data_IF_688716350720
#
_entry.id   IF_688716350720
#
_cell.length_a   1.000
_cell.length_b   1.000
_cell.length_c   1.000
_cell.angle_alpha   90.00
_cell.angle_beta   90.00
_cell.angle_gamma   90.00
#
_symmetry.space_group_name_H-M   'P 1'
#
loop_
_entity.id
_entity.type
_entity.pdbx_description
1 polymer ?
#
# COMPACT_ATOMS: atom_id res chain seq x y z
N UNK A 1 6.84 22.19 -15.24
CA UNK A 1 6.52 21.64 -14.51
C UNK A 1 6.44 20.62 -14.59
N UNK A 2 7.58 19.51 -14.15
CA UNK A 2 7.16 17.96 -15.04
C UNK A 2 6.51 17.75 -14.16
N UNK A 3 5.16 16.89 -14.71
CA UNK A 3 4.26 16.12 -13.77
C UNK A 3 5.09 14.68 -14.03
N UNK A 4 5.48 14.16 -12.62
CA UNK A 4 5.98 13.29 -12.65
C UNK A 4 5.19 12.08 -12.60
N UNK A 5 5.71 10.74 -13.82
CA UNK A 5 5.07 10.05 -14.10
C UNK A 5 4.97 8.73 -13.22
N UNK A 6 5.10 9.01 -11.81
CA UNK A 6 5.98 8.35 -10.97
C UNK A 6 4.49 7.68 -9.90
N UNK A 7 4.99 6.38 -9.32
CA UNK A 7 3.94 5.77 -8.48
C UNK A 7 4.66 5.08 -7.52
N UNK A 8 4.61 6.08 -6.30
CA UNK A 8 5.40 5.69 -5.35
C UNK A 8 4.62 4.38 -4.20
N UNK A 9 5.51 3.37 -4.51
CA UNK A 9 4.66 2.62 -3.27
C UNK A 9 5.57 1.98 -2.26
N UNK A 10 5.06 1.20 -1.32
CA UNK A 10 5.98 0.95 0.18
C UNK A 10 4.97 -0.32 -0.07
N UNK A 11 5.88 -1.59 0.13
CA UNK A 11 5.25 -3.04 -0.17
C UNK A 11 6.08 -3.75 0.97
N UNK A 12 6.16 -5.36 1.15
CA UNK A 12 6.58 -6.31 2.04
C UNK A 12 6.01 -7.56 0.50
N UNK A 13 6.94 -8.52 0.52
CA UNK A 13 7.09 -9.25 -0.32
C UNK A 13 8.04 -10.75 0.04
N UNK A 14 7.12 -12.11 -0.03
CA UNK A 14 7.56 -13.52 0.59
C UNK A 14 8.06 -13.73 -0.40
N UNK A 15 8.91 -14.97 -0.17
CA UNK A 15 9.56 -15.78 -1.30
C UNK A 15 8.89 -16.78 -2.24
N UNK A 16 9.26 -16.76 -3.42
CA UNK A 16 8.70 -17.59 -4.63
C UNK A 16 6.73 -16.94 -5.04
N UNK A 17 6.40 -15.66 -4.97
CA UNK A 17 6.09 -14.78 -5.13
C UNK A 17 4.85 -16.05 -6.45
N UNK A 18 3.25 -15.85 -6.00
CA UNK A 18 2.38 -15.05 -4.65
C UNK A 18 2.52 -16.08 -3.88
N UNK A 19 3.29 -17.19 -3.54
CA UNK A 19 2.89 -18.23 -2.71
C UNK A 19 3.15 -17.53 -1.43
N UNK A 20 4.08 -17.31 -0.85
CA UNK A 20 4.64 -16.45 0.21
C UNK A 20 3.65 -14.79 0.53
N UNK A 21 3.38 -14.51 -0.19
CA UNK A 21 1.80 -13.23 -0.39
C UNK A 21 3.22 -12.04 -0.69
N UNK A 22 2.33 -10.88 -0.76
CA UNK A 22 2.75 -9.63 -0.67
C UNK A 22 1.97 -8.73 -0.25
N UNK A 23 2.14 -7.89 0.28
CA UNK A 23 1.85 -6.57 1.30
C UNK A 23 1.33 -5.36 0.90
N UNK A 24 1.11 -4.59 0.28
CA UNK A 24 0.90 -3.10 -0.68
C UNK A 24 0.23 -2.27 0.15
N UNK A 25 1.61 -1.27 1.29
CA UNK A 25 0.68 -0.63 1.73
C UNK A 25 0.75 1.00 1.44
N UNK A 26 1.32 0.85 0.25
CA UNK A 26 1.06 2.25 -0.70
C UNK A 26 0.92 1.99 -1.71
N UNK A 27 0.34 1.99 -2.54
CA UNK A 27 0.07 1.97 -3.94
C UNK A 27 -0.86 3.06 -4.98
N UNK A 28 -0.06 3.19 -6.42
CA UNK A 28 -1.22 3.84 -7.06
C UNK A 28 -0.01 4.17 -8.11
N UNK A 29 -1.02 4.81 -9.45
CA UNK A 29 -0.43 4.68 -10.35
C UNK A 29 -1.21 5.71 -10.90
N UNK A 30 -0.14 6.43 -12.39
CA UNK A 30 -0.21 7.44 -12.66
C UNK A 30 -0.95 8.71 -11.67
N UNK A 31 -1.64 9.53 -12.02
CA UNK A 31 -2.50 10.70 -11.43
C UNK A 31 -3.92 10.16 -10.27
N UNK A 32 -3.61 8.52 -9.60
CA UNK A 32 -4.48 8.35 -8.48
C UNK A 32 -4.14 9.63 -7.55
N UNK A 33 -4.94 9.77 -6.84
CA UNK A 33 -5.31 10.73 -5.54
C UNK A 33 -6.10 9.83 -4.54
N UNK A 34 -6.26 8.55 -4.04
CA UNK A 34 -6.46 7.46 -3.46
C UNK A 34 -5.37 6.36 -3.10
N UNK A 35 -4.89 6.08 -2.21
CA UNK A 35 -4.13 5.27 -2.14
C UNK A 35 -5.09 3.60 -2.13
N UNK A 36 -4.51 3.15 -2.76
CA UNK A 36 -4.82 1.39 -2.32
C UNK A 36 -4.12 0.96 -1.78
N UNK A 37 -4.32 -0.36 -1.02
CA UNK A 37 -3.68 -1.39 -0.09
C UNK A 37 -3.75 -2.63 -0.68
N UNK A 38 -3.27 -3.65 -1.60
CA UNK A 38 -3.58 -4.34 -2.25
C UNK A 38 -2.34 -5.61 -1.22
N UNK A 39 -3.35 -7.06 -1.37
CA UNK A 39 -3.16 -8.36 -0.76
C UNK A 39 -2.96 -9.04 -1.95
N UNK A 40 -1.67 -10.16 -2.46
CA UNK A 40 -1.59 -10.69 -3.53
C UNK A 40 -0.90 -12.30 -2.76
N UNK A 41 -1.48 -12.81 -3.14
CA UNK A 41 -1.49 -14.52 -2.78
C UNK A 41 -1.75 -15.74 -3.58
N UNK A 42 -1.55 -16.96 -3.02
CA UNK A 42 -1.60 -18.30 -3.84
C UNK A 42 -2.97 -17.99 -3.50
N UNK A 43 -3.99 -18.94 -4.76
CA UNK A 43 -5.58 -18.78 -4.40
C UNK A 43 -6.13 -19.18 -2.91
N UNK A 44 -7.03 -18.85 -2.75
CA UNK A 44 -8.10 -19.31 -1.69
C UNK A 44 -8.05 -18.39 0.02
N UNK A 45 -7.28 -17.28 -0.61
CA UNK A 45 -7.42 -16.21 0.45
C UNK A 45 -8.34 -15.17 -0.11
N UNK A 46 -9.40 -15.10 0.65
CA UNK A 46 -11.11 -14.76 0.42
C UNK A 46 -10.97 -14.00 1.53
N UNK A 47 -10.83 -13.03 1.53
CA UNK A 47 -10.57 -11.99 2.86
C UNK A 47 -12.26 -11.13 3.03
N UNK A 48 -12.46 -11.18 4.19
CA UNK A 48 -13.76 -10.71 4.58
C UNK A 48 -13.31 -8.82 5.37
N UNK A 49 -13.70 -8.39 5.44
CA UNK A 49 -13.91 -7.14 6.54
C UNK A 49 -13.59 -7.59 7.78
N UNK A 50 -12.62 -7.70 8.33
CA UNK A 50 -12.47 -7.67 10.03
C UNK A 50 -12.98 -7.23 11.05
N UNK A 51 -13.45 -7.38 12.07
CA UNK A 51 -14.22 -6.47 13.30
C UNK A 51 -13.66 -5.26 13.70
N UNK A 52 -14.19 -4.35 13.39
CA UNK A 52 -13.99 -2.78 13.61
C UNK A 52 -14.43 -2.29 12.19
N UNK A 53 -14.81 -2.57 11.07
CA UNK A 53 -15.06 -2.38 10.15
C UNK A 53 -13.99 -1.77 8.83
N UNK A 54 -13.83 -1.17 8.25
CA UNK A 54 -12.76 0.22 7.24
C UNK A 54 -13.67 1.12 6.70
N UNK A 55 -12.94 2.29 6.44
CA UNK A 55 -13.34 3.14 5.68
C UNK A 55 -13.24 2.84 3.95
N UNK A 56 -12.38 2.66 3.61
CA UNK A 56 -12.14 2.15 2.08
C UNK A 56 -13.13 1.26 1.52
N UNK A 57 -13.04 1.02 0.60
CA UNK A 57 -14.33 -0.24 -0.29
C UNK A 57 -13.29 -0.99 -0.92
N UNK A 58 -14.31 -2.12 -1.51
CA UNK A 58 -13.07 -3.36 -1.68
C UNK A 58 -13.07 -2.89 -3.30
N UNK A 59 -11.55 -3.24 -3.93
CA UNK A 59 -10.98 -3.45 -5.66
C UNK A 59 -10.73 -4.56 -5.81
N UNK A 60 -10.21 -4.87 -6.39
CA UNK A 60 -9.27 -6.21 -7.32
C UNK A 60 -10.51 -7.55 -7.12
N UNK A 61 -10.20 -8.64 -6.81
CA UNK A 61 -10.47 -9.44 -6.69
C UNK A 61 -11.13 -10.16 -5.65
N UNK A 62 -12.09 -10.73 -5.19
CA UNK A 62 -12.29 -11.49 -3.83
C UNK A 62 -11.60 -12.52 -3.40
N UNK A 63 -10.59 -13.35 -3.95
CA UNK A 63 -9.64 -14.12 -3.88
C UNK A 63 -8.18 -13.53 -4.20
N UNK A 64 -7.27 -13.15 -3.11
CA UNK A 64 -6.02 -12.15 -3.57
C UNK A 64 -5.17 -13.17 -4.70
N UNK A 65 -5.51 -14.73 -4.56
CA UNK A 65 -4.88 -15.42 -5.82
C UNK A 65 -5.42 -15.26 -6.82
N UNK A 66 -6.32 -15.43 -7.22
CA UNK A 66 -6.85 -15.28 -8.45
C UNK A 66 -6.40 -14.47 -9.90
N UNK A 67 -6.30 -15.79 -10.44
CA UNK A 67 -5.48 -15.68 -12.14
C UNK A 67 -4.04 -15.63 -11.77
N UNK A 68 -3.46 -16.19 -10.86
CA UNK A 68 -1.83 -16.38 -10.08
C UNK A 68 -1.59 -15.46 -9.06
N UNK A 69 -2.42 -14.72 -8.96
CA UNK A 69 -2.72 -13.61 -7.70
C UNK A 69 -1.86 -12.05 -8.34
N UNK A 70 -2.11 -11.99 -9.10
CA UNK A 70 -1.35 -10.35 -10.61
C UNK A 70 -2.59 -9.23 -10.57
N UNK A 71 -3.79 -9.50 -9.86
CA UNK A 71 -4.60 -8.69 -9.60
C UNK A 71 -5.02 -8.48 -8.13
N UNK A 72 -4.57 -9.08 -7.36
CA UNK A 72 -4.67 -9.55 -6.06
C UNK A 72 -6.31 -9.05 -5.74
N UNK A 73 -6.01 -8.48 -4.08
CA UNK A 73 -7.55 -7.98 -3.43
C UNK A 73 -7.34 -6.92 -2.87
N UNK A 74 -7.78 -6.01 -3.03
CA UNK A 74 -7.62 -4.69 -2.65
C UNK A 74 -8.31 -3.62 -1.88
N UNK A 75 -8.14 -2.62 -1.36
CA UNK A 75 -9.14 -1.84 -0.22
C UNK A 75 -8.63 -0.23 -1.02
N UNK A 76 -8.94 0.49 -1.43
CA UNK A 76 -8.94 1.88 -1.75
C UNK A 76 -9.45 2.66 -0.66
N UNK A 77 -8.56 3.86 -0.35
CA UNK A 77 -8.99 4.92 0.38
C UNK A 77 -10.40 5.76 0.14
N UNK A 78 -10.61 6.11 0.86
CA UNK A 78 -11.77 7.29 0.74
C UNK A 78 -10.96 8.65 1.18
N UNK A 79 -10.32 8.83 1.52
CA UNK A 79 -9.24 9.86 1.98
C UNK A 79 -9.00 10.50 0.68
N UNK A 80 -9.34 11.66 0.02
CA UNK A 80 -8.65 12.11 -0.90
C UNK A 80 -7.08 12.95 -0.74
N UNK A 81 -6.96 12.68 0.66
CA UNK A 81 -5.57 12.92 0.89
C UNK A 81 -4.09 12.13 0.85
N UNK A 82 -4.98 11.18 0.78
CA UNK A 82 -4.24 9.45 1.05
C UNK A 82 -2.93 9.34 -0.01
N UNK A 83 -3.23 9.88 -1.29
CA UNK A 83 -2.28 9.86 -2.10
C UNK A 83 -2.03 11.03 -3.15
N UNK A 84 -0.92 10.91 -4.11
CA UNK A 84 -0.58 11.88 -5.13
C UNK A 84 -0.52 13.62 -4.76
N UNK A 85 -0.92 14.02 -5.42
CA UNK A 85 -0.55 15.89 -5.02
C UNK A 85 -1.29 16.42 -3.81
N UNK A 86 -2.24 15.89 -3.72
CA UNK A 86 -3.20 16.16 -2.81
C UNK A 86 -2.88 15.35 -1.49
N UNK A 87 -1.39 14.19 -0.75
CA UNK A 87 -1.13 14.29 0.11
C UNK A 87 0.34 15.04 0.23
N UNK A 88 0.75 15.34 -0.96
CA UNK A 88 2.18 16.26 -0.60
C UNK A 88 1.71 17.55 -0.23
N UNK A 89 0.32 18.23 -0.84
CA UNK A 89 0.15 20.00 -0.47
C UNK A 89 -0.73 19.50 1.14
N UNK A 90 -1.12 18.40 1.53
CA UNK A 90 -1.51 18.32 2.93
C UNK A 90 -0.34 18.29 4.04
N UNK A 91 1.33 18.13 3.19
CA UNK A 91 2.21 17.78 4.42
C UNK A 91 2.66 16.24 4.27
N UNK A 92 1.94 15.62 3.63
CA UNK A 92 2.15 14.16 4.16
C UNK A 92 0.94 13.21 4.68
N UNK A 93 1.75 12.09 5.73
CA UNK A 93 0.94 10.98 6.26
C UNK A 93 2.13 10.10 6.91
N UNK A 94 1.18 9.28 7.50
CA UNK A 94 1.81 8.26 8.13
C UNK A 94 0.72 7.26 7.76
N UNK A 95 1.80 5.91 7.36
CA UNK A 95 0.67 4.89 7.36
C UNK A 95 1.22 4.07 7.86
N UNK A 96 0.26 3.19 9.11
CA UNK A 96 0.88 2.78 9.97
C UNK A 96 -0.07 1.19 9.38
N UNK A 97 1.10 -0.07 9.79
CA UNK A 97 0.18 -1.51 9.37
C UNK A 97 -0.17 -2.50 10.31
N UNK A 98 -0.85 -3.01 10.84
CA UNK A 98 -1.06 -4.12 12.09
C UNK A 98 -0.78 -5.34 11.28
N UNK A 99 -0.12 -6.57 10.69
CA UNK A 99 -0.02 -7.82 10.97
C UNK A 99 -0.04 -9.21 11.63
N UNK A 100 -1.34 -9.64 11.93
CA UNK A 100 -1.51 -10.96 12.77
C UNK A 100 -1.93 -11.93 11.93
N UNK A 101 -1.88 -12.96 12.87
CA UNK A 101 -2.70 -14.52 12.45
C UNK A 101 -4.07 -14.29 11.75
N UNK A 102 -5.18 -13.27 12.33
CA UNK A 102 -6.33 -13.40 12.49
C UNK A 102 -6.54 -11.79 10.99
N UNK A 103 -5.96 -10.89 11.09
CA UNK A 103 -6.05 -10.12 10.20
C UNK A 103 -4.82 -8.96 9.63
N UNK A 104 -4.80 -8.40 8.71
CA UNK A 104 -4.02 -7.31 8.19
C UNK A 104 -4.79 -6.11 8.10
N UNK A 105 -4.44 -5.21 9.08
CA UNK A 105 -4.90 -3.96 9.05
C UNK A 105 -4.22 -2.55 8.29
N UNK A 106 -4.94 -1.75 8.23
CA UNK A 106 -4.12 -0.60 7.80
C UNK A 106 -4.39 0.96 7.97
N UNK A 107 -3.77 1.82 8.56
CA UNK A 107 -4.14 3.09 8.84
C UNK A 107 -3.76 3.91 8.12
N UNK A 108 -4.44 5.36 7.66
CA UNK A 108 -3.84 6.37 6.97
C UNK A 108 -3.92 7.60 7.89
N UNK A 109 -2.69 8.26 8.18
CA UNK A 109 -2.66 9.73 9.21
C UNK A 109 -2.46 10.52 8.20
N UNK A 110 -2.88 11.77 8.02
CA UNK A 110 -2.57 13.12 7.88
C UNK A 110 -1.23 13.85 8.59
N UNK A 111 -0.41 14.25 8.20
CA UNK A 111 0.71 14.43 8.98
C UNK A 111 0.06 15.40 10.52
N UNK A 112 -0.49 16.56 10.42
CA UNK A 112 -1.07 16.96 11.24
C UNK A 112 -2.01 15.80 12.14
N UNK A 113 -2.39 14.94 12.11
CA UNK A 113 -3.23 13.69 12.95
C UNK A 113 -2.81 12.64 13.01
N UNK A 114 -1.96 12.12 13.47
CA UNK A 114 -0.84 11.18 13.45
C UNK A 114 -0.82 11.13 15.16
N UNK A 115 -1.55 10.42 15.24
CA UNK A 115 -1.52 9.81 16.96
C UNK A 115 -0.28 9.91 17.81
N UNK A 116 -0.74 10.52 19.00
CA UNK A 116 0.95 11.11 19.74
C UNK A 116 1.30 9.86 20.47
N UNK A 117 0.79 8.66 20.12
CA UNK A 117 1.73 7.03 20.50
C UNK A 117 2.21 6.85 19.55
N UNK A 118 2.12 7.38 18.66
CA UNK A 118 2.95 7.08 17.01
C UNK A 118 4.03 7.70 17.16
N UNK A 119 4.02 9.44 17.36
CA UNK A 119 4.80 9.94 17.50
C UNK A 119 5.85 10.11 18.82
N UNK A 120 5.39 9.28 19.95
CA UNK A 120 6.04 8.76 21.14
C UNK A 120 7.03 7.60 21.09
N UNK A 121 6.96 6.86 19.94
CA UNK A 121 7.39 5.17 19.70
C UNK A 121 6.52 4.15 20.89
N UNK A 122 5.37 4.41 20.91
CA UNK A 122 4.45 3.64 21.87
C UNK A 122 3.16 3.39 21.34
N UNK A 123 3.21 2.64 19.76
CA UNK A 123 1.78 2.52 18.90
C UNK A 123 1.00 1.60 19.76
N UNK A 124 -0.05 2.36 19.78
CA UNK A 124 -1.41 1.43 20.39
C UNK A 124 -2.37 0.91 18.72
N UNK A 125 -2.45 0.62 17.99
CA UNK A 125 -3.35 0.27 16.98
C UNK A 125 -5.32 0.40 17.42
N UNK A 126 -5.55 -0.25 19.19
CA UNK A 126 -7.03 -0.04 19.44
C UNK A 126 -7.16 1.12 19.57
N UNK A 127 -6.30 2.17 19.55
CA UNK A 127 -6.49 3.68 19.69
C UNK A 127 -6.61 4.50 18.53
N UNK A 128 -6.40 4.13 17.64
CA UNK A 128 -6.35 4.77 16.18
C UNK A 128 -7.83 4.82 15.28
N UNK A 129 -8.97 4.04 15.80
CA UNK A 129 -10.34 3.99 15.51
C UNK A 129 -10.27 2.96 13.65
N UNK A 130 -11.27 3.49 13.25
CA UNK A 130 -11.56 2.76 12.11
C UNK A 130 -10.13 2.66 10.83
N UNK A 131 -9.54 1.42 10.44
CA UNK A 131 -8.59 1.36 9.73
C UNK A 131 -9.02 1.64 8.01
N UNK A 132 -8.26 2.19 7.04
CA UNK A 132 -8.78 2.05 5.65
C UNK A 132 -8.93 0.99 4.57
N UNK A 133 -7.86 0.03 5.32
CA UNK A 133 -8.07 -1.10 5.06
C UNK A 133 -8.22 -2.51 6.15
N UNK A 134 -8.99 -3.43 6.45
CA UNK A 134 -8.94 -4.30 7.12
C UNK A 134 -9.35 -5.61 6.34
N UNK A 135 -8.46 -6.78 6.09
CA UNK A 135 -8.59 -7.82 5.84
C UNK A 135 -8.13 -8.72 6.98
N UNK A 136 -9.50 -9.31 7.25
CA UNK A 136 -10.15 -11.22 7.86
C UNK A 136 -10.36 -11.91 7.29
N UNK A 137 -10.78 -13.00 7.97
CA UNK A 137 -10.92 -14.48 7.51
C UNK A 137 -9.94 -15.14 6.23
N UNK A 138 -8.68 -14.92 5.75
CA UNK A 138 -8.11 -15.74 5.28
C UNK A 138 -6.88 -16.54 6.61
N UNK A 139 -6.44 -17.03 6.01
CA UNK A 139 -5.07 -17.64 6.88
C UNK A 139 -4.17 -16.91 6.94
N UNK A 140 -4.00 -15.87 7.15
CA UNK A 140 -2.38 -15.57 6.96
C UNK A 140 -1.28 -16.22 7.43
N UNK A 141 -1.04 -16.48 8.48
CA UNK A 141 -0.19 -17.40 8.40
C UNK A 141 0.71 -18.33 7.55
N UNK A 142 -0.36 -19.11 6.63
CA UNK A 142 0.07 -20.02 5.55
C UNK A 142 0.32 -18.98 4.26
N UNK A 143 -0.36 -17.82 3.80
CA UNK A 143 -0.54 -17.09 2.34
C UNK A 143 0.27 -16.32 2.64
N UNK A 144 0.77 -15.51 3.99
CA UNK A 144 1.70 -14.64 4.03
C UNK A 144 3.02 -15.09 5.12
N UNK A 145 4.27 -15.10 4.67
CA UNK A 145 5.19 -14.96 5.64
C UNK A 145 6.44 -14.99 5.08
N UNK A 146 7.98 -14.34 6.20
CA UNK A 146 8.88 -14.36 6.09
C UNK A 146 9.57 -12.91 5.05
N UNK A 147 8.61 -11.70 5.13
CA UNK A 147 8.23 -11.19 4.57
C UNK A 147 9.55 -9.71 4.37
N UNK A 148 9.89 -9.72 3.03
CA UNK A 148 11.52 -8.62 2.74
C UNK A 148 10.48 -7.24 2.35
N UNK A 149 10.64 -6.22 3.57
CA UNK A 149 10.39 -4.94 2.85
C UNK A 149 11.11 -4.42 2.13
N UNK A 150 10.30 -3.96 0.69
CA UNK A 150 10.94 -3.79 -0.50
C UNK A 150 11.86 -2.09 -0.68
N UNK A 151 12.72 -2.24 -0.58
CA UNK A 151 13.64 -0.55 -0.43
C UNK A 151 14.07 -0.54 -1.91
N UNK A 152 14.08 0.53 -2.49
CA UNK A 152 15.01 0.53 -3.75
C UNK A 152 16.27 1.80 -3.12
N UNK A 153 16.23 2.25 -2.20
CA UNK A 153 17.73 3.49 -1.71
C UNK A 153 18.24 2.91 -1.07
N UNK A 154 19.66 3.79 -1.48
CA UNK A 154 20.54 3.01 -0.62
C UNK A 154 20.85 3.74 1.05
N UNK A 155 20.80 2.82 2.03
CA UNK A 155 21.20 3.34 3.09
C UNK A 155 21.74 4.56 3.48
N UNK A 156 21.40 5.63 3.70
CA UNK A 156 21.89 6.95 4.71
C UNK A 156 22.78 6.65 5.89
N UNK A 157 23.77 6.74 5.78
CA UNK A 157 24.45 6.38 7.22
C UNK A 157 24.45 7.99 7.77
N UNK A 158 23.88 8.18 8.53
CA UNK A 158 23.52 9.50 9.98
C UNK A 158 24.52 9.02 10.96
N UNK A 159 25.66 9.44 10.94
CA UNK A 159 26.49 9.67 12.48
C UNK A 159 26.85 8.12 12.77
N UNK A 160 27.38 7.04 11.55
CA UNK A 160 27.61 6.02 11.61
C UNK A 160 26.69 5.21 12.06
N UNK A 161 25.30 5.00 12.50
CA UNK A 161 24.02 3.99 12.73
C UNK A 161 23.21 4.29 11.63
N UNK A 162 23.39 2.72 11.42
CA UNK A 162 22.14 2.51 10.12
C UNK A 162 20.50 3.08 10.42
N UNK A 163 19.92 3.99 9.88
CA UNK A 163 18.80 4.24 10.20
C UNK A 163 17.48 3.27 9.06
N UNK A 164 16.95 2.95 9.81
CA UNK A 164 16.12 2.35 8.78
C UNK A 164 15.33 3.48 7.79
N UNK A 165 15.14 3.93 6.52
CA UNK A 165 13.87 4.63 5.96
C UNK A 165 13.47 3.99 5.67
N UNK A 166 12.24 4.00 5.37
CA UNK A 166 10.48 3.72 4.62
C UNK A 166 11.33 4.37 3.62
N UNK A 167 11.56 3.19 2.19
CA UNK A 167 11.82 3.88 0.91
C UNK A 167 10.70 3.38 -0.08
N UNK A 168 10.26 4.26 -0.62
CA UNK A 168 9.56 4.43 -1.80
C UNK A 168 10.14 4.38 -3.14
N UNK A 169 9.00 2.90 -3.73
CA UNK A 169 9.90 2.93 -4.83
C UNK A 169 8.89 3.43 -5.65
N UNK A 170 9.48 3.98 -6.50
CA UNK A 170 8.99 5.46 -7.78
C UNK A 170 9.57 4.64 -9.22
N UNK A 171 8.04 4.06 -9.68
CA UNK A 171 8.62 3.01 -11.26
C UNK A 171 8.17 4.19 -12.01
N UNK A 172 9.29 4.40 -13.25
CA UNK A 172 8.63 5.01 -14.49
C UNK A 172 7.77 3.80 -15.10
N UNK A 173 6.64 4.18 -16.19
CA UNK A 173 5.79 3.12 -16.68
C UNK A 173 5.62 1.83 -16.32
N UNK A 174 6.51 1.12 -15.92
CA UNK A 174 6.36 -0.14 -15.59
C UNK A 174 4.77 -0.96 -16.06
N UNK A 175 4.55 -2.84 -15.15
CA UNK A 175 3.78 -3.18 -16.06
C UNK A 175 2.72 -2.72 -16.31
N UNK A 176 2.06 -1.85 -14.80
CA UNK A 176 0.41 -1.83 -14.66
C UNK A 176 0.61 -0.19 -15.30
N UNK A 177 1.24 0.61 -14.87
CA UNK A 177 1.19 1.91 -14.99
C UNK A 177 1.05 2.29 -16.65
N UNK A 178 1.95 1.61 -17.49
CA UNK A 178 1.90 1.48 -18.44
C UNK A 178 0.88 0.56 -19.21
N UNK A 179 0.27 -0.13 -18.79
CA UNK A 179 -0.84 -0.96 -19.29
C UNK A 179 -2.05 -0.14 -19.24
N UNK A 180 -2.46 0.71 -18.27
CA UNK A 180 -3.52 1.54 -17.99
C UNK A 180 -3.14 3.36 -18.36
N UNK A 181 -2.31 3.35 -19.04
CA UNK A 181 -2.06 4.67 -18.91
C UNK A 181 -2.91 5.27 -20.55
N UNK A 182 -3.06 4.36 -21.35
CA UNK A 182 -3.97 4.67 -22.50
C UNK A 182 -5.65 4.94 -21.53
N UNK A 183 -5.93 4.65 -20.68
CA UNK A 183 -7.45 4.60 -20.30
C UNK A 183 -7.03 6.37 -18.63
N UNK A 184 -5.84 6.49 -18.85
CA UNK A 184 -5.52 7.53 -17.67
C UNK A 184 -5.65 8.79 -18.17
N UNK A 185 -5.95 10.11 -17.43
CA UNK A 185 -5.91 11.25 -17.97
C UNK A 185 -4.57 11.68 -18.02
N UNK A 186 -3.76 11.19 -17.87
CA UNK A 186 -2.27 11.28 -18.76
C UNK A 186 -2.32 11.22 -20.01
N UNK A 187 -2.59 10.11 -20.56
CA UNK A 187 -2.60 9.83 -22.10
C UNK A 187 -3.44 10.99 -22.78
N UNK A 188 -3.62 12.21 -22.56
CA UNK A 188 -4.45 13.30 -23.01
C UNK A 188 -3.11 14.54 -23.19
N UNK A 189 -2.04 14.29 -22.08
CA UNK A 189 -1.14 15.27 -22.57
C UNK A 189 0.20 14.79 -22.89
N UNK A 190 0.23 13.41 -22.69
CA UNK A 190 1.48 12.47 -23.40
C UNK A 190 1.05 11.06 -24.10
N UNK A 191 1.11 10.81 -25.23
CA UNK A 191 0.37 9.75 -26.02
C UNK A 191 0.76 8.07 -25.74
N UNK A 192 2.30 8.76 -24.78
CA UNK A 192 2.90 7.42 -24.77
C UNK A 192 3.23 7.06 -22.81
N UNK A 193 3.20 6.70 -22.69
CA UNK A 193 4.04 6.38 -21.30
C UNK A 193 5.73 6.83 -20.86
N UNK A 194 6.25 6.42 -22.01
CA UNK A 194 7.89 6.62 -22.25
C UNK A 194 8.03 8.29 -22.25
#
# INVERSE_FOLDING_TARGET
MGTSLTHPDSWMVGPNWPNRGEIDIIEGVNLNTYNQVTLHSSPGCVPSVGSGGQTGHNIGNADCGAGGGFTGCGRESNIATSYGTAFNANGGGVYASLWTSSAIKVWYFAARDVPANIRNNNPDPNSWGTPIANFAGCNFDEKFGSMNIVSTCPLAKENGKLTWHEIFDITFCGDWAGAVWGSSSCAGSNPSCE
#
